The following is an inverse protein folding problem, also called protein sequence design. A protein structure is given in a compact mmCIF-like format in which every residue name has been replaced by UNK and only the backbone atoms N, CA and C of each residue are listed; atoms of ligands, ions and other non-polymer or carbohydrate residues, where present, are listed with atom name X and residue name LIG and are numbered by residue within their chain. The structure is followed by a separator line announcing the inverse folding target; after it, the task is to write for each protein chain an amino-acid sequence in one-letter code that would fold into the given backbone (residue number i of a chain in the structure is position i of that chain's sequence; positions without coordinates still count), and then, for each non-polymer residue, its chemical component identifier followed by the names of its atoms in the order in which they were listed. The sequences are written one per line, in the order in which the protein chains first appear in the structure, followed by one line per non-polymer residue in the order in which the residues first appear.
data_IF_885029897374
#
_entry.id   IF_885029897374
#
_cell.length_a   1.000
_cell.length_b   1.000
_cell.length_c   1.000
_cell.angle_alpha   90.00
_cell.angle_beta   90.00
_cell.angle_gamma   90.00
#
_symmetry.space_group_name_H-M   'P 1'
#
loop_
_entity.id
_entity.type
_entity.pdbx_description
1 polymer ?
#
# COMPACT_ATOMS: atom_id res chain seq x y z
N UNK A 1 16.29 22.25 -10.86
CA UNK A 1 17.45 22.24 -8.98
C UNK A 1 17.01 21.02 -8.34
N UNK A 2 17.68 20.36 -8.02
CA UNK A 2 18.04 19.67 -6.89
C UNK A 2 17.78 20.21 -5.62
N UNK A 3 16.37 20.10 -5.21
CA UNK A 3 16.58 20.34 -4.00
C UNK A 3 15.87 19.21 -2.71
N UNK A 4 17.29 18.46 -3.12
CA UNK A 4 16.75 17.04 -2.41
C UNK A 4 16.92 17.06 -0.82
N UNK A 5 16.71 16.52 0.06
CA UNK A 5 17.05 16.01 1.41
C UNK A 5 16.57 15.05 1.71
N UNK A 6 17.28 14.41 3.03
CA UNK A 6 17.25 13.13 2.94
C UNK A 6 16.62 13.16 4.42
N UNK A 7 15.17 12.23 4.73
CA UNK A 7 14.35 11.86 5.76
C UNK A 7 14.23 10.00 5.93
N UNK A 8 14.19 10.27 7.16
CA UNK A 8 13.48 8.93 8.02
C UNK A 8 12.39 8.46 7.86
N UNK A 9 11.79 7.14 7.14
CA UNK A 9 10.38 7.14 7.40
C UNK A 9 10.43 5.68 7.91
N UNK A 10 9.71 5.01 8.72
CA UNK A 10 9.26 4.05 9.39
C UNK A 10 8.29 3.13 8.78
N UNK A 11 8.55 2.09 8.30
CA UNK A 11 7.68 0.88 7.46
C UNK A 11 7.71 -0.07 8.24
N UNK A 12 6.60 -1.03 8.74
CA UNK A 12 6.86 -2.43 9.10
C UNK A 12 7.97 -2.24 10.20
N UNK A 13 8.06 -1.34 11.00
CA UNK A 13 8.96 -1.14 12.42
C UNK A 13 10.10 -0.95 11.75
N UNK A 14 10.06 -0.57 10.75
CA UNK A 14 12.00 -0.19 10.65
C UNK A 14 11.96 0.89 9.70
N UNK A 15 13.50 1.76 9.57
CA UNK A 15 13.28 2.95 9.27
C UNK A 15 14.15 3.05 8.29
N UNK A 16 14.25 3.99 7.47
CA UNK A 16 14.41 4.14 6.38
C UNK A 16 14.68 5.53 5.90
N UNK A 17 15.93 5.83 5.24
CA UNK A 17 16.40 6.66 4.75
C UNK A 17 16.14 6.84 3.82
N UNK A 18 15.38 7.88 3.20
CA UNK A 18 14.99 8.27 1.44
C UNK A 18 15.44 9.64 1.20
N UNK A 19 15.70 10.19 0.10
CA UNK A 19 16.20 11.13 -0.61
C UNK A 19 14.74 11.94 -1.38
N UNK A 20 13.90 13.27 -0.94
CA UNK A 20 13.40 13.49 -1.95
C UNK A 20 13.32 15.03 -2.07
N UNK A 21 12.73 15.38 -2.74
CA UNK A 21 12.81 16.81 -3.14
C UNK A 21 11.42 17.74 -1.96
N UNK A 22 11.87 18.43 -1.44
CA UNK A 22 10.55 19.42 -0.60
C UNK A 22 9.51 19.26 -0.73
N UNK A 23 9.13 19.40 -2.01
CA UNK A 23 8.12 19.49 -2.34
C UNK A 23 7.14 18.34 -2.54
N UNK A 24 7.81 17.04 -2.46
CA UNK A 24 7.62 16.06 -2.25
C UNK A 24 7.49 15.29 -1.04
N UNK A 25 7.76 15.96 0.62
CA UNK A 25 7.85 15.89 1.67
C UNK A 25 6.31 15.41 2.35
N UNK A 26 5.51 16.11 1.67
CA UNK A 26 4.04 15.76 2.23
C UNK A 26 3.49 14.78 1.85
N UNK A 27 3.75 14.55 0.90
CA UNK A 27 3.29 13.16 0.19
C UNK A 27 3.23 12.19 0.46
N UNK A 28 5.00 12.01 0.67
CA UNK A 28 5.75 10.97 1.13
C UNK A 28 5.23 10.38 2.41
N UNK A 29 5.28 11.71 3.44
CA UNK A 29 4.56 11.28 5.05
C UNK A 29 3.39 10.49 4.92
N UNK A 30 2.47 11.07 4.22
CA UNK A 30 1.02 11.02 3.94
C UNK A 30 0.97 9.15 3.24
N UNK A 31 1.49 9.29 2.33
CA UNK A 31 1.78 7.79 2.02
C UNK A 31 2.35 6.57 2.95
N UNK A 32 3.48 7.19 4.05
CA UNK A 32 4.10 5.92 5.00
C UNK A 32 2.78 6.13 5.99
N UNK A 33 1.56 6.98 6.64
CA UNK A 33 0.66 7.00 6.98
C UNK A 33 -0.28 5.97 6.65
N UNK A 34 -0.50 6.24 5.60
CA UNK A 34 -1.45 5.31 4.87
C UNK A 34 -0.97 3.74 4.77
N UNK A 35 0.05 3.51 4.42
CA UNK A 35 0.51 1.83 4.74
C UNK A 35 0.58 1.41 5.98
N UNK A 36 0.50 2.07 7.14
CA UNK A 36 0.44 2.27 8.59
C UNK A 36 -0.74 1.61 8.69
N UNK A 37 -1.63 2.31 8.42
CA UNK A 37 -2.93 2.63 8.51
C UNK A 37 -3.73 1.70 8.29
N UNK A 38 -3.26 0.89 6.90
CA UNK A 38 -3.51 -0.21 6.44
C UNK A 38 -2.84 -1.87 6.98
N UNK A 39 -1.88 -1.43 7.42
CA UNK A 39 -1.25 -2.72 8.08
C UNK A 39 -2.07 -2.88 9.71
N UNK A 40 -2.61 -1.79 10.16
CA UNK A 40 -3.21 -2.16 11.09
C UNK A 40 -4.64 -2.49 10.98
N UNK A 41 -5.23 -2.15 9.73
CA UNK A 41 -6.57 -2.72 9.61
C UNK A 41 -6.40 -4.40 9.23
N UNK A 42 -5.04 -4.58 9.02
CA UNK A 42 -5.16 -6.06 8.26
C UNK A 42 -4.72 -6.98 9.51
N UNK A 43 -4.43 -6.32 10.33
CA UNK A 43 -3.38 -7.30 11.35
C UNK A 43 -4.76 -7.43 12.92
N UNK A 44 -5.86 -5.81 12.24
CA UNK A 44 -6.88 -6.38 13.51
C UNK A 44 -7.72 -7.59 12.67
N UNK A 45 -7.73 -8.14 11.41
CA UNK A 45 -8.62 -8.81 10.87
C UNK A 45 -7.73 -10.01 10.53
N UNK A 46 -6.29 -10.14 11.12
CA UNK A 46 -5.77 -11.52 10.36
C UNK A 46 -4.85 -11.20 11.59
N UNK A 47 -5.07 -11.87 12.68
CA UNK A 47 -4.41 -11.25 13.75
C UNK A 47 -2.76 -12.91 14.13
N UNK A 48 -3.31 -13.63 12.96
CA UNK A 48 -2.34 -14.57 12.95
C UNK A 48 -0.82 -13.97 11.49
N UNK A 49 -1.45 -13.13 11.22
CA UNK A 49 -0.17 -12.92 9.50
C UNK A 49 0.48 -12.27 9.94
N UNK A 50 1.99 -12.90 9.80
CA UNK A 50 2.87 -12.18 9.71
C UNK A 50 3.81 -10.83 9.33
N UNK A 51 4.40 -10.23 9.09
CA UNK A 51 4.28 -8.82 8.86
C UNK A 51 4.84 -8.80 7.75
N UNK A 52 5.48 -9.53 6.87
CA UNK A 52 6.19 -10.30 5.50
C UNK A 52 4.10 -9.91 4.55
N UNK A 53 3.83 -11.10 5.35
CA UNK A 53 1.95 -11.15 4.64
C UNK A 53 1.18 -9.56 4.73
N UNK A 54 1.63 -9.24 6.07
CA UNK A 54 0.42 -8.34 5.93
C UNK A 54 0.92 -7.14 4.53
N UNK A 55 2.53 -7.14 4.49
CA UNK A 55 2.63 -5.88 3.39
C UNK A 55 2.57 -6.29 2.44
N UNK A 56 2.29 -7.81 1.90
CA UNK A 56 2.12 -8.03 0.61
C UNK A 56 0.56 -7.84 0.65
N UNK A 57 -0.17 -7.95 1.10
CA UNK A 57 -1.52 -7.31 1.58
C UNK A 57 -2.03 -6.15 0.65
N UNK A 58 -1.20 -4.80 1.97
CA UNK A 58 -1.23 -3.80 1.51
C UNK A 58 -0.85 -3.40 0.23
N UNK A 59 0.78 -3.93 0.23
CA UNK A 59 1.19 -3.76 -1.37
C UNK A 59 0.29 -4.15 -2.87
N UNK A 60 -0.70 -5.05 -2.44
CA UNK A 60 -1.22 -5.74 -3.81
C UNK A 60 -2.82 -4.28 -3.38
N UNK A 61 -3.42 -4.44 -2.17
CA UNK A 61 -4.55 -3.56 -2.24
C UNK A 61 -4.64 -2.32 -2.64
N UNK A 62 -3.02 -1.22 -2.41
CA UNK A 62 -2.33 -0.18 -2.77
C UNK A 62 -2.17 -0.35 -4.49
N UNK A 63 -1.79 -1.43 -4.86
CA UNK A 63 -1.63 -1.45 -6.17
C UNK A 63 -2.85 -1.54 -7.07
N UNK A 64 -3.81 -2.13 -7.07
CA UNK A 64 -5.07 -2.52 -7.23
C UNK A 64 -6.04 -1.23 -6.98
N UNK A 65 -5.94 -0.47 -6.12
CA UNK A 65 -6.56 0.91 -6.18
C UNK A 65 -5.75 1.75 -6.78
N UNK A 66 -4.66 1.75 -7.10
CA UNK A 66 -3.71 2.34 -8.10
C UNK A 66 -4.66 2.32 -9.53
N UNK A 67 -4.20 1.24 -10.02
CA UNK A 67 -5.12 0.79 -10.98
C UNK A 67 -6.29 1.59 -11.15
N UNK A 68 -7.43 1.66 -10.56
CA UNK A 68 -8.67 1.82 -10.08
C UNK A 68 -8.89 3.30 -10.61
N UNK A 69 -7.84 3.93 -9.97
CA UNK A 69 -7.71 5.24 -10.28
C UNK A 69 -7.34 5.56 -12.05
N UNK A 70 -6.26 5.14 -11.94
CA UNK A 70 -6.13 5.01 -13.33
C UNK A 70 -6.96 5.02 -14.30
N UNK A 71 -8.35 4.00 -14.15
CA UNK A 71 -9.27 3.32 -14.97
C UNK A 71 -10.23 4.28 -14.99
N UNK A 72 -10.29 5.35 -14.25
CA UNK A 72 -11.69 6.09 -13.65
C UNK A 72 -12.20 6.64 -15.08
N UNK A 73 -12.10 6.96 -15.67
CA UNK A 73 -12.15 7.48 -16.99
C UNK A 73 -13.01 6.78 -17.67
N UNK A 74 -12.49 5.33 -18.22
CA UNK A 74 -12.57 4.35 -18.63
C UNK A 74 -13.90 3.18 -18.37
N UNK A 75 -14.33 2.63 -18.66
CA UNK A 75 -15.28 2.09 -18.59
C UNK A 75 -15.01 0.46 -18.94
N UNK A 76 -13.62 0.21 -18.01
CA UNK A 76 -12.97 -1.16 -18.50
C UNK A 76 -13.17 -2.86 -17.95
N UNK A 77 -13.16 -3.79 -18.54
CA UNK A 77 -13.89 -4.88 -17.59
C UNK A 77 -12.05 -4.94 -16.70
N UNK A 78 -11.31 -4.39 -17.24
CA UNK A 78 -10.17 -4.54 -16.74
C UNK A 78 -10.35 -4.16 -14.86
N UNK A 79 -10.91 -3.45 -14.92
CA UNK A 79 -11.43 -3.08 -12.75
C UNK A 79 -12.04 -4.24 -12.20
N UNK A 80 -13.47 -4.90 -13.00
CA UNK A 80 -13.62 -6.17 -12.62
C UNK A 80 -12.50 -7.25 -12.22
N UNK A 81 -11.73 -7.54 -13.41
CA UNK A 81 -10.43 -8.39 -12.86
C UNK A 81 -9.97 -8.01 -12.05
N UNK A 82 -9.70 -7.18 -11.59
CA UNK A 82 -8.96 -6.33 -10.63
C UNK A 82 -9.52 -6.89 -9.12
N UNK A 83 -10.81 -6.35 -9.27
CA UNK A 83 -11.46 -7.00 -8.19
C UNK A 83 -11.61 -8.62 -7.79
N UNK A 84 -12.11 -9.48 -8.79
CA UNK A 84 -11.30 -10.99 -8.75
C UNK A 84 -10.50 -11.36 -7.80
N UNK A 85 -9.68 -10.83 -8.29
CA UNK A 85 -8.12 -11.02 -7.68
C UNK A 85 -7.46 -10.53 -6.55
N UNK A 86 -8.39 -9.14 -6.05
CA UNK A 86 -8.03 -8.79 -4.79
C UNK A 86 -8.71 -9.82 -3.82
N UNK A 87 -10.57 -10.24 -4.11
CA UNK A 87 -10.92 -11.05 -3.65
C UNK A 87 -10.20 -12.49 -3.19
N UNK A 88 -9.75 -13.19 -4.50
CA UNK A 88 -8.89 -14.14 -4.29
C UNK A 88 -7.39 -14.19 -3.22
N UNK A 89 -7.08 -13.38 -3.71
CA UNK A 89 -6.15 -12.89 -2.60
C UNK A 89 -6.43 -13.19 -0.98
N UNK A 90 -7.62 -11.92 -0.33
CA UNK A 90 -8.53 -12.41 0.54
C UNK A 90 -8.63 -13.56 1.21
N UNK A 91 -9.07 -14.20 -0.11
CA UNK A 91 -9.58 -15.77 0.71
C UNK A 91 -8.58 -16.47 1.08
N UNK A 92 -7.53 -16.27 0.06
CA UNK A 92 -6.13 -17.23 0.58
C UNK A 92 -5.72 -17.08 1.65
N UNK A 93 -5.52 -15.73 2.01
CA UNK A 93 -4.86 -15.29 3.41
C UNK A 93 -5.78 -15.74 4.57
N UNK A 94 -6.90 -15.73 4.30
CA UNK A 94 -7.91 -15.71 5.10
C UNK A 94 -8.43 -17.34 5.76
N UNK A 95 -7.57 -18.43 4.60
CA UNK A 95 -7.66 -19.77 5.08
C UNK A 95 -6.30 -20.21 5.15
N UNK A 96 -5.44 -19.50 5.78
CA UNK A 96 -4.44 -20.22 6.49
C UNK A 96 -4.42 -19.96 8.18
#
# INVERSE_FOLDING_TARGET
MDDKFLIHVEIAGKSYGIRINRSEEQVVREAVRQIRKKMDQYRKKYSDVDVKDLLAMVTFQLSVENLKLEDKNDTSPFTEKIQELTDELESFLKDK
#
